data_IF_067233930322
#
_entry.id   IF_067233930322
#
_cell.length_a   1.000
_cell.length_b   1.000
_cell.length_c   1.000
_cell.angle_alpha   90.00
_cell.angle_beta   90.00
_cell.angle_gamma   90.00
#
_symmetry.space_group_name_H-M   'P 1'
#
loop_
_entity.id
_entity.type
_entity.pdbx_description
1 polymer ?
#
# COMPACT_ATOMS: atom_id res chain seq x y z
N UNK A 1 2.24 -0.71 -10.77
CA UNK A 1 2.82 -0.06 -10.50
C UNK A 1 2.53 1.36 -10.92
N UNK A 2 2.05 2.61 -10.45
CA UNK A 2 1.53 3.56 -10.81
C UNK A 2 2.94 4.82 -11.03
N UNK A 3 2.77 5.79 -12.19
CA UNK A 3 3.71 6.54 -11.88
C UNK A 3 3.12 8.18 -12.27
N UNK A 4 3.21 9.41 -11.64
CA UNK A 4 2.41 10.03 -11.31
C UNK A 4 3.39 11.71 -11.37
N UNK A 5 2.63 12.72 -12.28
CA UNK A 5 3.46 14.18 -12.20
C UNK A 5 3.51 14.87 -10.61
N UNK A 6 4.30 14.95 -10.54
CA UNK A 6 4.05 16.20 -8.77
C UNK A 6 3.75 17.53 -9.16
N UNK A 7 3.88 18.19 -10.03
CA UNK A 7 3.58 19.74 -10.03
C UNK A 7 2.03 19.90 -11.04
N UNK A 8 1.78 18.74 -11.11
CA UNK A 8 0.03 18.82 -12.22
C UNK A 8 -1.03 18.82 -10.62
N UNK A 9 -1.77 20.04 -10.64
CA UNK A 9 -2.71 19.87 -9.23
C UNK A 9 -3.70 18.48 -9.68
N UNK A 10 -3.85 18.30 -10.59
CA UNK A 10 -5.05 17.19 -10.74
C UNK A 10 -4.34 15.61 -10.34
N UNK A 11 -2.71 15.35 -10.76
CA UNK A 11 -1.92 14.80 -9.97
C UNK A 11 -2.04 14.67 -8.51
N UNK A 12 -1.87 15.92 -8.08
CA UNK A 12 -1.43 15.54 -6.58
C UNK A 12 -3.15 15.40 -5.77
N UNK A 13 -4.29 15.88 -6.20
CA UNK A 13 -5.55 15.45 -5.54
C UNK A 13 -5.82 13.57 -6.14
N UNK A 14 -5.24 13.30 -7.39
CA UNK A 14 -5.26 11.84 -7.38
C UNK A 14 -4.09 11.33 -6.07
N UNK A 15 -3.07 11.76 -5.77
CA UNK A 15 -2.23 11.48 -4.73
C UNK A 15 -2.60 10.96 -3.65
N UNK A 16 -3.56 11.68 -3.42
CA UNK A 16 -4.84 12.19 -2.01
C UNK A 16 -6.05 11.14 -1.99
N UNK A 17 -6.27 11.09 -2.69
CA UNK A 17 -7.14 10.14 -3.39
C UNK A 17 -6.64 8.97 -3.06
N UNK A 18 -5.39 8.12 -3.42
CA UNK A 18 -4.94 6.55 -3.44
C UNK A 18 -4.29 6.95 -2.16
N UNK A 19 -3.75 7.80 -1.48
CA UNK A 19 -3.49 7.56 -0.18
C UNK A 19 -4.69 7.21 0.79
N UNK A 20 -5.88 7.70 0.42
CA UNK A 20 -7.15 7.95 1.14
C UNK A 20 -7.57 6.64 1.01
N UNK A 21 -7.55 6.12 -0.13
CA UNK A 21 -8.35 4.44 -0.15
C UNK A 21 -7.22 3.50 0.71
N UNK A 22 -5.72 3.43 -0.23
CA UNK A 22 -4.48 2.87 0.82
C UNK A 22 -4.90 2.74 2.50
N UNK A 23 -5.06 3.55 3.09
CA UNK A 23 -5.65 3.50 4.29
C UNK A 23 -6.89 3.04 5.00
N UNK A 24 -8.13 3.27 4.22
CA UNK A 24 -8.94 2.73 4.27
C UNK A 24 -9.01 1.05 4.11
N UNK A 25 -8.25 0.87 3.33
CA UNK A 25 -8.00 -0.72 3.34
C UNK A 25 -7.06 -1.07 4.04
N UNK A 26 -6.07 -0.63 4.57
CA UNK A 26 -5.43 -1.00 6.02
C UNK A 26 -5.92 -0.71 7.34
N UNK A 27 -7.02 0.27 7.63
CA UNK A 27 -7.89 0.72 8.87
C UNK A 27 -9.17 -0.89 8.25
N UNK A 28 -9.55 -1.59 7.82
CA UNK A 28 -10.17 -2.28 7.25
C UNK A 28 -9.19 -3.50 7.71
N UNK A 29 -8.52 -4.22 7.09
CA UNK A 29 -7.25 -5.14 7.29
C UNK A 29 -7.25 -5.65 8.91
N UNK A 30 -6.63 -3.76 9.55
CA UNK A 30 -6.86 -4.29 10.87
C UNK A 30 -8.01 -4.81 11.67
N UNK A 31 -8.68 -4.48 11.57
CA UNK A 31 -10.43 -4.61 12.21
C UNK A 31 -10.87 -6.00 11.76
N UNK A 32 -10.24 -6.77 10.39
CA UNK A 32 -10.11 -7.97 10.51
C UNK A 32 -9.50 -8.65 11.17
N UNK A 33 -8.17 -8.56 10.95
CA UNK A 33 -6.92 -9.19 11.76
C UNK A 33 -7.17 -9.41 13.34
N UNK A 34 -8.47 -8.42 14.04
CA UNK A 34 -9.04 -8.74 15.21
C UNK A 34 -9.86 -10.01 15.14
N UNK A 35 -10.55 -10.32 14.02
CA UNK A 35 -11.83 -11.49 14.20
C UNK A 35 -11.26 -12.28 13.26
N UNK A 36 -9.75 -13.00 13.24
CA UNK A 36 -9.17 -13.85 12.68
C UNK A 36 -9.47 -14.16 11.33
N UNK A 37 -9.91 -13.01 10.13
CA UNK A 37 -10.23 -13.52 9.20
C UNK A 37 -9.39 -13.26 7.74
N UNK A 38 -8.34 -14.14 8.18
CA UNK A 38 -7.05 -14.04 7.69
C UNK A 38 -6.67 -13.97 5.92
N UNK A 39 -7.85 -14.88 5.51
CA UNK A 39 -7.59 -14.34 3.75
C UNK A 39 -7.79 -13.02 3.42
N UNK A 40 -9.07 -12.58 4.35
CA UNK A 40 -9.41 -11.24 3.77
C UNK A 40 -8.81 -10.31 4.51
N UNK A 41 -8.06 -10.29 5.30
CA UNK A 41 -6.82 -9.22 5.37
C UNK A 41 -5.74 -9.68 4.69
N UNK A 42 -5.16 -10.58 3.93
CA UNK A 42 -3.95 -10.74 3.02
C UNK A 42 -4.67 -10.27 1.83
N UNK A 43 -5.64 -10.89 1.24
CA UNK A 43 -6.40 -9.59 0.26
C UNK A 43 -6.31 -8.20 0.40
N UNK A 44 -6.83 -7.33 1.61
CA UNK A 44 -6.86 -6.00 1.98
C UNK A 44 -5.95 -5.52 1.68
N UNK A 45 -4.62 -6.16 2.09
CA UNK A 45 -2.92 -5.53 2.23
C UNK A 45 -2.27 -5.77 0.87
N UNK A 46 -2.63 -6.70 0.33
CA UNK A 46 -2.16 -6.72 -1.20
C UNK A 46 -2.55 -5.69 -2.06
N UNK A 47 -3.74 -5.66 -1.46
CA UNK A 47 -4.98 -4.24 -2.73
C UNK A 47 -3.65 -2.95 -2.06
N UNK A 48 -3.90 -2.37 -1.24
CA UNK A 48 -2.96 -1.56 -0.30
C UNK A 48 -1.71 -1.22 -0.51
N UNK A 49 -1.25 -2.38 -1.11
CA UNK A 49 0.50 -2.44 -1.44
C UNK A 49 0.29 -2.00 -3.02
N UNK A 50 -0.78 -2.38 -3.51
CA UNK A 50 -0.85 -2.07 -4.99
C UNK A 50 -1.20 -0.39 -5.55
N UNK A 51 -1.27 0.42 -4.61
CA UNK A 51 -2.16 1.53 -4.34
C UNK A 51 -0.90 2.44 -3.54
N UNK A 52 0.53 1.31 -3.42
CA UNK A 52 1.32 2.33 -3.13
C UNK A 52 2.25 2.89 -4.27
N UNK A 53 3.25 3.68 -3.93
CA UNK A 53 3.41 4.81 -5.17
C UNK A 53 5.13 4.40 -5.36
N UNK A 54 5.90 3.89 -6.35
CA UNK A 54 7.08 3.70 -6.46
C UNK A 54 8.27 4.59 -6.24
N UNK A 55 8.63 4.26 -5.41
CA UNK A 55 9.82 4.96 -4.55
C UNK A 55 11.24 4.28 -5.92
N UNK A 56 11.64 5.30 -6.60
CA UNK A 56 13.09 4.67 -7.27
C UNK A 56 13.66 5.69 -8.70
N UNK A 57 14.42 5.83 -8.76
CA UNK A 57 15.13 7.17 -9.46
C UNK A 57 15.21 6.49 -10.74
N UNK A 58 14.45 7.23 -11.57
CA UNK A 58 14.00 7.32 -13.15
C UNK A 58 13.66 8.83 -13.49
N UNK A 59 14.01 9.14 -14.99
CA UNK A 59 13.76 10.47 -15.52
C UNK A 59 12.44 10.50 -15.32
N UNK A 60 12.22 11.71 -14.80
CA UNK A 60 10.67 11.94 -14.55
C UNK A 60 9.84 11.82 -14.03
N UNK A 61 10.59 11.21 -12.56
CA UNK A 61 9.21 10.07 -11.79
C UNK A 61 10.05 10.34 -10.47
N UNK A 62 9.61 12.56 -9.68
CA UNK A 62 9.83 12.23 -8.55
C UNK A 62 8.47 12.63 -8.33
N UNK A 63 7.66 10.94 -8.03
CA UNK A 63 6.80 10.77 -7.04
C UNK A 63 7.59 11.71 -5.62
N UNK A 64 6.69 12.45 -4.98
CA UNK A 64 6.83 12.40 -3.80
C UNK A 64 7.11 11.32 -2.71
N UNK A 65 8.56 10.79 -2.43
CA UNK A 65 8.59 10.01 -1.73
C UNK A 65 9.07 10.55 -0.45
N UNK A 66 7.99 10.83 0.14
CA UNK A 66 7.73 11.07 1.49
C UNK A 66 8.68 9.82 2.05
N UNK A 67 9.25 10.03 3.22
CA UNK A 67 9.63 9.13 4.16
C UNK A 67 8.73 7.83 4.83
N UNK A 68 7.73 8.42 4.74
CA UNK A 68 6.15 7.90 4.89
C UNK A 68 6.05 6.44 3.61
N UNK A 69 5.99 6.87 2.58
CA UNK A 69 5.73 6.42 1.37
C UNK A 69 6.47 5.23 1.52
N UNK A 70 7.82 4.96 1.77
CA UNK A 70 9.04 4.42 1.66
C UNK A 70 8.35 3.31 2.96
N UNK A 71 8.33 3.55 4.03
CA UNK A 71 7.40 3.00 5.20
C UNK A 71 6.52 2.21 5.47
N UNK A 72 5.59 2.43 4.44
CA UNK A 72 4.13 2.38 4.50
C UNK A 72 4.63 0.78 3.45
N UNK A 73 5.53 0.98 2.31
CA UNK A 73 5.47 0.16 1.56
C UNK A 73 6.81 -1.28 2.25
N UNK A 74 7.63 -1.07 2.95
CA UNK A 74 8.31 -2.30 3.78
C UNK A 74 7.19 -2.38 4.77
N UNK A 75 6.10 -1.43 5.95
CA UNK A 75 5.61 -2.14 6.63
C UNK A 75 4.71 -3.23 5.86
N UNK A 76 3.97 -2.89 5.01
CA UNK A 76 3.07 -3.71 4.23
C UNK A 76 3.23 -5.09 3.84
N UNK A 77 4.58 -5.28 3.26
CA UNK A 77 5.96 -6.13 2.85
C UNK A 77 5.90 -6.93 4.07
N UNK A 78 6.39 -6.36 4.86
CA UNK A 78 6.46 -7.26 6.43
C UNK A 78 5.51 -7.82 6.39
N UNK A 79 4.40 -7.68 6.47
CA UNK A 79 3.06 -7.99 6.81
C UNK A 79 2.26 -8.85 6.27
N UNK A 80 2.39 -8.85 4.87
CA UNK A 80 2.30 -9.86 3.99
C UNK A 80 3.25 -11.32 4.12
N UNK A 81 4.26 -10.66 4.38
CA UNK A 81 5.43 -11.88 4.39
C UNK A 81 4.90 -12.99 5.90
N UNK A 82 4.73 -11.83 6.49
CA UNK A 82 4.43 -12.67 8.02
C UNK A 82 2.63 -13.41 7.70
N UNK A 83 2.24 -13.11 7.53
CA UNK A 83 1.52 -13.82 6.69
C UNK A 83 1.27 -14.97 6.21
N UNK A 84 2.06 -14.87 4.58
CA UNK A 84 2.37 -16.30 4.33
C UNK A 84 3.40 -17.26 4.71
N UNK A 85 4.36 -16.91 5.76
CA UNK A 85 5.16 -17.76 6.60
C UNK A 85 4.07 -18.14 7.73
N UNK A 86 2.76 -17.64 8.16
CA UNK A 86 2.32 -18.18 9.36
C UNK A 86 1.20 -19.03 8.99
N UNK A 87 0.72 -18.91 7.38
CA UNK A 87 -1.05 -19.27 6.73
C UNK A 87 0.10 -19.77 5.21
N UNK A 88 1.13 -20.76 5.24
CA UNK A 88 1.56 -21.06 3.72
C UNK A 88 -0.07 -21.58 3.03
N UNK A 89 -1.10 -21.82 3.53
CA UNK A 89 -2.30 -22.20 2.53
C UNK A 89 -3.06 -21.53 2.12
N UNK A 90 -2.67 -19.99 2.49
CA UNK A 90 -3.61 -19.15 1.49
C UNK A 90 -3.09 -18.45 0.11
N UNK A 91 -2.43 -19.53 -0.33
CA UNK A 91 -1.80 -19.32 -2.15
C UNK A 91 -3.27 -20.49 -2.63
#
# INVERSE_FOLDING_TARGET
MRALNPKDHDSLQEIAHIHMKMNTLIEHAKLLEKNHLWFEVEELYLEAQHLSLHTGEGMQVKIINEQSDLENWHRLNYKIDGLKTKFPYLL
#
